data_IF_917759966461
#
_entry.id   IF_917759966461
#
_cell.length_a   1.000
_cell.length_b   1.000
_cell.length_c   1.000
_cell.angle_alpha   90.00
_cell.angle_beta   90.00
_cell.angle_gamma   90.00
#
_symmetry.space_group_name_H-M   'P 1'
#
loop_
_entity.id
_entity.type
_entity.pdbx_description
1 polymer ?
#
# COMPACT_ATOMS: atom_id res chain seq x y z
N UNK A 1 -1.51 -21.76 -10.15
CA UNK A 1 -1.01 -20.60 -10.22
C UNK A 1 -0.70 -20.18 -8.68
N UNK A 2 0.90 -19.83 -8.41
CA UNK A 2 0.98 -19.53 -6.77
C UNK A 2 1.58 -18.31 -6.82
N UNK A 3 0.48 -17.22 -5.59
CA UNK A 3 0.93 -16.14 -5.49
C UNK A 3 2.20 -16.16 -4.38
N UNK A 4 3.27 -15.12 -4.43
CA UNK A 4 4.37 -15.11 -3.65
C UNK A 4 3.93 -13.89 -2.56
N UNK A 5 4.17 -14.61 -1.66
CA UNK A 5 4.15 -13.54 -0.74
C UNK A 5 4.17 -11.75 -0.85
N UNK A 6 4.89 -11.54 -1.39
CA UNK A 6 5.22 -10.39 -2.16
C UNK A 6 4.57 -10.05 -3.10
N UNK A 7 3.25 -10.39 -4.00
CA UNK A 7 2.19 -10.48 -4.74
C UNK A 7 0.98 -10.16 -4.12
N UNK A 8 0.90 -10.73 -3.10
CA UNK A 8 -0.28 -11.05 -2.07
C UNK A 8 -0.33 -9.63 -0.76
N UNK A 9 0.68 -9.34 -0.62
CA UNK A 9 0.82 -7.95 0.03
C UNK A 9 0.43 -7.06 -0.83
N UNK A 10 1.18 -7.19 -1.99
CA UNK A 10 1.15 -5.77 -3.17
C UNK A 10 -0.41 -5.72 -3.30
N UNK A 11 -1.04 -6.62 -3.79
CA UNK A 11 -2.47 -6.44 -3.84
C UNK A 11 -3.41 -5.84 -2.29
N UNK A 12 -3.07 -6.26 -1.88
CA UNK A 12 -3.61 -5.97 -0.09
C UNK A 12 -3.09 -4.20 -0.20
N UNK A 13 -2.09 -4.05 -0.35
CA UNK A 13 -1.47 -2.44 -0.25
C UNK A 13 -2.56 -1.53 -1.09
N UNK A 14 -2.84 -2.02 -2.41
CA UNK A 14 -3.69 -1.67 -3.51
C UNK A 14 -5.07 -1.08 -3.07
N UNK A 15 -5.25 -2.75 -2.69
CA UNK A 15 -7.06 -2.63 -2.20
C UNK A 15 -7.14 -1.44 -1.05
N UNK A 16 -6.34 -1.94 0.07
CA UNK A 16 -6.49 -1.17 1.02
C UNK A 16 -6.71 0.90 1.07
N UNK A 17 -5.90 0.79 -0.30
CA UNK A 17 -5.99 2.13 -0.46
C UNK A 17 -7.03 2.70 -1.20
N UNK A 18 -7.50 1.62 -2.14
CA UNK A 18 -8.65 1.74 -3.20
C UNK A 18 -9.76 1.99 -2.59
N UNK A 19 -10.48 1.69 -1.57
CA UNK A 19 -11.32 1.79 -1.08
C UNK A 19 -11.04 2.89 0.58
N UNK A 20 -10.24 3.70 -0.06
CA UNK A 20 -9.97 4.77 1.49
C UNK A 20 -9.26 6.06 0.40
N UNK A 21 -9.64 6.31 -0.71
CA UNK A 21 -8.89 7.16 -1.48
C UNK A 21 -9.18 8.20 -0.74
N UNK A 22 -9.67 9.29 0.13
CA UNK A 22 -9.13 10.56 0.54
C UNK A 22 -8.39 9.77 2.34
N UNK A 23 -7.86 9.13 2.35
CA UNK A 23 -6.98 8.73 3.42
C UNK A 23 -5.81 8.55 3.57
N UNK A 24 -4.86 9.25 3.71
CA UNK A 24 -2.80 9.49 3.42
C UNK A 24 -2.86 7.49 4.77
N UNK A 25 -2.60 6.66 4.14
CA UNK A 25 -2.48 5.37 4.76
C UNK A 25 -1.21 5.31 5.42
N UNK A 26 -0.71 4.90 6.20
CA UNK A 26 0.53 4.56 6.74
C UNK A 26 1.31 2.97 6.80
N UNK A 27 2.32 2.50 6.25
CA UNK A 27 2.48 0.66 6.37
C UNK A 27 2.35 0.31 7.73
N UNK A 28 2.25 1.19 9.19
CA UNK A 28 1.96 0.84 10.38
C UNK A 28 0.47 0.32 10.28
N UNK A 29 -0.49 1.08 9.62
CA UNK A 29 -1.67 1.14 10.04
C UNK A 29 -2.24 -0.30 8.94
N UNK A 30 -1.56 -0.31 7.38
CA UNK A 30 -2.02 -1.30 6.52
C UNK A 30 -1.47 -2.59 7.09
N UNK A 31 -0.11 -2.74 8.10
CA UNK A 31 0.19 -4.11 8.44
C UNK A 31 -0.26 -4.16 10.23
N UNK A 32 -1.17 -3.44 10.86
CA UNK A 32 -2.33 -3.91 11.87
C UNK A 32 -3.35 -4.41 10.99
N UNK A 33 -4.10 -3.28 10.41
CA UNK A 33 -5.50 -4.13 9.52
C UNK A 33 -5.41 -5.30 9.04
N UNK A 34 -4.46 -5.95 7.99
CA UNK A 34 -4.28 -7.29 7.61
C UNK A 34 -3.58 -8.56 9.04
N UNK A 35 -3.00 -7.96 9.85
CA UNK A 35 -2.08 -8.90 10.87
C UNK A 35 -0.67 -9.16 10.29
N UNK A 36 -0.44 -8.20 9.56
CA UNK A 36 0.68 -8.80 8.60
C UNK A 36 2.51 -7.93 8.86
N UNK A 37 3.34 -8.65 8.71
CA UNK A 37 4.50 -7.76 8.78
C UNK A 37 4.79 -6.86 8.12
N UNK A 38 5.23 -5.33 9.00
CA UNK A 38 5.84 -4.70 8.30
C UNK A 38 6.63 -4.32 7.73
N UNK A 39 7.83 -5.31 7.69
CA UNK A 39 8.99 -5.11 7.44
C UNK A 39 9.00 -5.85 5.78
N UNK A 40 7.87 -6.76 5.76
CA UNK A 40 7.39 -6.97 4.08
C UNK A 40 6.67 -5.59 3.33
N UNK A 41 5.82 -5.43 4.24
CA UNK A 41 4.81 -4.18 3.64
C UNK A 41 6.22 -2.98 3.01
N UNK A 42 7.18 -2.72 3.96
CA UNK A 42 8.27 -1.26 3.22
C UNK A 42 8.57 -1.97 1.88
N UNK A 43 9.30 -2.73 1.61
CA UNK A 43 9.40 -3.36 0.34
C UNK A 43 8.66 -3.17 -0.88
N UNK A 44 7.19 -4.07 -0.54
CA UNK A 44 6.22 -3.70 -1.81
C UNK A 44 5.78 -2.41 -1.49
N UNK A 45 5.72 -1.60 -0.75
CA UNK A 45 5.59 -0.25 -0.79
C UNK A 45 6.33 0.49 -1.72
N UNK A 46 7.65 0.51 -1.13
CA UNK A 46 8.39 1.17 -1.91
C UNK A 46 8.80 0.86 -3.37
N UNK A 47 8.67 -0.43 -3.82
CA UNK A 47 8.15 -1.10 -5.36
C UNK A 47 6.68 -0.21 -6.07
N UNK A 48 5.74 -0.47 -5.68
CA UNK A 48 4.51 0.17 -5.75
C UNK A 48 4.82 1.37 -6.26
N UNK A 49 5.48 2.29 -5.20
CA UNK A 49 5.65 3.70 -5.14
C UNK A 49 6.84 4.08 -6.59
N UNK A 50 7.55 3.14 -6.69
CA UNK A 50 8.77 3.24 -7.71
C UNK A 50 7.87 2.78 -9.16
N UNK A 51 7.31 1.65 -8.95
CA UNK A 51 6.05 1.56 -10.19
C UNK A 51 4.96 2.83 -10.60
N UNK A 52 4.64 3.82 -9.67
CA UNK A 52 4.23 4.73 -9.84
C UNK A 52 2.92 4.50 -9.34
N UNK A 53 2.26 3.20 -8.64
CA UNK A 53 0.66 2.62 -8.62
C UNK A 53 0.41 3.46 -7.36
N UNK A 54 1.17 3.93 -6.66
CA UNK A 54 1.24 4.66 -5.44
C UNK A 54 2.29 6.07 -5.09
N UNK A 55 1.49 7.22 -4.49
CA UNK A 55 1.70 8.17 -4.32
C UNK A 55 2.28 8.16 -2.33
N UNK A 56 3.64 8.55 -2.18
CA UNK A 56 3.94 8.77 -0.94
C UNK A 56 3.90 10.17 -0.33
N UNK A 57 3.78 10.58 0.63
CA UNK A 57 4.77 11.63 1.48
C UNK A 57 5.32 11.27 2.48
N UNK A 58 6.21 12.35 3.17
CA UNK A 58 7.09 12.26 4.39
C UNK A 58 6.61 12.97 5.21
N UNK A 59 6.47 12.93 6.74
CA UNK A 59 6.31 13.80 8.01
C UNK A 59 5.19 13.47 8.87
N UNK A 60 4.27 14.49 9.41
CA UNK A 60 3.62 14.38 10.37
C UNK A 60 2.00 14.27 9.25
N UNK A 61 1.06 13.97 9.25
CA UNK A 61 0.35 13.54 8.69
C UNK A 61 0.31 12.78 6.59
N UNK A 62 1.79 12.47 7.21
CA UNK A 62 2.00 11.75 5.81
C UNK A 62 2.01 10.43 5.56
N UNK A 63 1.96 9.52 4.28
CA UNK A 63 1.33 8.43 4.61
C UNK A 63 1.66 7.74 2.74
N UNK A 64 0.22 7.24 2.21
CA UNK A 64 -0.10 7.02 0.77
C UNK A 64 -1.11 6.43 0.51
N UNK A 65 -1.35 7.47 -0.67
CA UNK A 65 -2.62 6.87 -1.64
C UNK A 65 -2.36 6.21 -3.07
N UNK A 66 -3.44 5.87 -3.22
CA UNK A 66 -2.89 5.29 -4.87
C UNK A 66 -2.30 6.54 -6.14
N UNK A 67 -2.26 6.62 -6.86
CA UNK A 67 -1.55 7.33 -7.60
C UNK A 67 -2.96 7.73 -8.78
N UNK A 68 -3.79 6.34 -9.09
CA UNK A 68 -4.58 6.24 -10.22
C UNK A 68 -5.56 6.15 -9.02
N UNK A 69 -7.35 7.08 -9.08
CA UNK A 69 -8.64 6.08 -8.91
C UNK A 69 -8.55 4.98 -9.82
N UNK A 70 -9.18 3.62 -9.01
CA UNK A 70 -9.66 3.02 -9.62
C UNK A 70 -11.08 2.74 -10.48
N UNK A 71 -10.55 1.87 -11.34
CA UNK A 71 -11.65 1.96 -12.63
C UNK A 71 -12.23 0.73 -12.43
N UNK A 72 -13.96 0.85 -12.73
CA UNK A 72 -14.48 -0.93 -12.93
C UNK A 72 -14.10 -1.06 -14.98
#
# INVERSE_FOLDING_TARGET
MQLTLYTDYSLRVLIYLGIRPNHQATITEIAKSYGVSRNHLVKVVHNLSNMGYINTSRGRGGGMLLAYEPKN
#
